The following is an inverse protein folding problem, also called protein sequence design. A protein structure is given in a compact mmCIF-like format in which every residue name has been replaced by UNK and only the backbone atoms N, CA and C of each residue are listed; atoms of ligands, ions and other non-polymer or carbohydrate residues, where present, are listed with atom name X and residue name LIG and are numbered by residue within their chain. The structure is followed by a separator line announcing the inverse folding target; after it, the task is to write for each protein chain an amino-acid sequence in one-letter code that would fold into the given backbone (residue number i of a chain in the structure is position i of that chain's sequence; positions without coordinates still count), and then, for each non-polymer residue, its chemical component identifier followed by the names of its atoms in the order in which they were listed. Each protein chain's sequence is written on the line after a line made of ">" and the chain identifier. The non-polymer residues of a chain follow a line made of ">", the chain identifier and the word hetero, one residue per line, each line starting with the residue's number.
data_IF_895841144882
#
_entry.id   IF_895841144882
#
_cell.length_a   1.000
_cell.length_b   1.000
_cell.length_c   1.000
_cell.angle_alpha   90.00
_cell.angle_beta   90.00
_cell.angle_gamma   90.00
#
_symmetry.space_group_name_H-M   'P 1'
#
loop_
_entity.id
_entity.type
_entity.pdbx_description
1 polymer ?
#
# COMPACT_ATOMS: atom_id res chain seq x y z
N UNK A 1 26.50 60.18 32.96
CA UNK A 1 25.14 60.35 33.03
C UNK A 1 25.44 60.57 31.36
N UNK A 2 24.56 60.28 30.76
CA UNK A 2 24.59 60.10 29.00
C UNK A 2 24.26 58.64 29.08
N UNK A 3 23.13 57.82 29.25
CA UNK A 3 22.77 56.78 29.11
C UNK A 3 21.27 57.55 27.71
N UNK A 4 22.18 57.05 26.54
CA UNK A 4 21.90 57.28 25.30
C UNK A 4 21.06 56.16 25.27
N UNK A 5 19.87 55.74 25.05
CA UNK A 5 18.73 55.16 24.87
C UNK A 5 18.79 54.82 23.35
N UNK A 6 19.40 54.25 22.43
CA UNK A 6 19.40 53.51 21.61
C UNK A 6 17.73 53.25 21.40
N UNK A 7 17.08 54.23 20.93
CA UNK A 7 15.57 53.80 21.07
C UNK A 7 15.61 53.48 19.14
N UNK A 8 15.25 52.41 19.25
CA UNK A 8 15.08 51.58 17.61
C UNK A 8 13.89 52.69 17.00
N UNK A 9 13.70 53.17 15.91
CA UNK A 9 12.96 53.78 15.34
C UNK A 9 11.87 52.82 15.16
N UNK A 10 10.47 53.24 15.29
CA UNK A 10 9.11 52.27 14.50
C UNK A 10 9.13 51.49 13.22
N UNK A 11 9.64 52.29 12.41
CA UNK A 11 10.23 51.53 11.01
C UNK A 11 11.11 50.95 11.20
N UNK A 12 12.27 50.95 11.99
CA UNK A 12 13.17 49.95 11.87
C UNK A 12 12.93 49.07 12.56
N UNK A 13 12.07 48.95 13.98
CA UNK A 13 11.04 47.64 14.42
C UNK A 13 10.39 46.88 13.30
N UNK A 14 9.71 47.76 12.41
CA UNK A 14 8.71 46.96 12.09
C UNK A 14 9.27 46.15 10.44
N UNK A 15 10.45 46.51 10.35
CA UNK A 15 11.92 46.27 9.43
C UNK A 15 12.33 44.75 9.86
N UNK A 16 12.72 44.68 11.30
CA UNK A 16 13.53 43.98 11.94
C UNK A 16 12.38 42.64 11.98
N UNK A 17 10.73 43.08 12.57
CA UNK A 17 9.99 42.18 12.84
C UNK A 17 9.22 41.47 11.54
N UNK A 18 9.52 42.12 10.14
CA UNK A 18 9.40 41.47 8.47
C UNK A 18 9.96 40.30 8.82
N UNK A 19 12.02 40.64 9.03
CA UNK A 19 12.72 39.86 8.74
C UNK A 19 12.68 38.68 9.38
N UNK A 20 12.38 38.98 11.04
CA UNK A 20 12.32 37.70 11.47
C UNK A 20 11.25 36.89 11.57
N UNK A 21 10.00 37.59 10.85
CA UNK A 21 8.99 36.30 10.54
C UNK A 21 9.47 35.90 9.21
N UNK A 22 10.15 36.26 8.23
CA UNK A 22 10.30 35.89 7.20
C UNK A 22 11.21 34.23 7.48
N UNK A 23 12.36 34.74 7.95
CA UNK A 23 13.59 33.77 8.63
C UNK A 23 12.57 32.50 9.27
N UNK A 24 11.43 32.89 10.49
CA UNK A 24 10.62 32.22 10.87
C UNK A 24 9.98 31.34 10.13
N UNK A 25 9.67 31.69 9.04
CA UNK A 25 8.53 31.01 7.73
C UNK A 25 9.75 29.88 6.93
N UNK A 26 10.93 30.44 6.90
CA UNK A 26 11.76 29.92 6.15
C UNK A 26 12.28 28.29 7.15
N UNK A 27 12.83 28.88 8.44
CA UNK A 27 12.90 27.73 9.42
C UNK A 27 12.21 26.33 9.72
N UNK A 28 10.27 27.42 9.22
CA UNK A 28 9.95 26.33 9.78
C UNK A 28 9.54 25.26 8.73
N UNK A 29 9.41 25.77 7.88
CA UNK A 29 9.72 24.97 6.25
C UNK A 29 10.62 24.09 6.22
N UNK A 30 11.97 24.29 6.45
CA UNK A 30 13.21 23.16 6.36
C UNK A 30 13.12 22.23 7.37
N UNK A 31 12.18 22.63 8.75
CA UNK A 31 12.03 21.75 10.10
C UNK A 31 11.13 20.44 9.26
N UNK A 32 9.89 21.17 9.02
CA UNK A 32 8.95 20.42 8.16
C UNK A 32 9.41 19.26 7.58
N UNK A 33 10.41 19.68 6.12
CA UNK A 33 11.14 18.90 5.42
C UNK A 33 11.33 17.79 6.10
N UNK A 34 12.35 18.86 7.25
CA UNK A 34 13.23 17.02 7.62
C UNK A 34 12.90 16.47 8.67
N UNK A 35 11.97 16.92 8.75
CA UNK A 35 10.77 16.30 9.80
C UNK A 35 10.24 14.97 8.85
N UNK A 36 9.82 15.49 8.03
CA UNK A 36 8.84 14.40 6.73
C UNK A 36 10.15 13.07 6.34
N UNK A 37 11.30 13.90 6.14
CA UNK A 37 12.26 13.04 5.69
C UNK A 37 12.99 11.82 6.41
N UNK A 38 12.58 12.70 8.26
CA UNK A 38 13.13 11.34 9.38
C UNK A 38 11.62 10.27 9.30
N UNK A 39 10.48 10.77 9.13
CA UNK A 39 9.47 9.95 9.20
C UNK A 39 9.49 8.52 8.29
N UNK A 40 9.69 9.63 7.25
CA UNK A 40 10.23 8.63 5.59
C UNK A 40 11.01 7.60 6.65
N UNK A 41 12.50 8.10 6.49
CA UNK A 41 13.53 6.95 6.50
C UNK A 41 12.95 6.18 7.86
N UNK A 42 12.43 6.68 8.90
CA UNK A 42 11.89 5.41 10.15
C UNK A 42 10.70 4.26 9.37
N UNK A 43 10.06 4.66 8.66
CA UNK A 43 8.95 3.92 8.14
C UNK A 43 9.97 2.77 7.05
N UNK A 44 10.50 3.05 6.89
CA UNK A 44 11.85 2.37 5.69
C UNK A 44 12.57 1.14 7.03
N UNK A 45 13.30 1.90 7.47
CA UNK A 45 13.76 1.17 8.76
C UNK A 45 13.30 0.14 9.71
N UNK A 46 12.16 0.68 10.05
CA UNK A 46 10.97 -0.12 11.27
C UNK A 46 9.77 -0.02 11.01
N UNK A 47 9.39 0.16 9.40
CA UNK A 47 8.08 -0.08 9.12
C UNK A 47 7.56 -1.54 9.41
N UNK A 48 6.45 -1.71 9.33
CA UNK A 48 5.96 -3.31 9.10
C UNK A 48 6.51 -3.74 7.86
N UNK A 49 6.69 -5.35 8.14
CA UNK A 49 7.08 -6.02 7.04
C UNK A 49 6.31 -5.24 5.54
N UNK A 50 5.09 -5.49 5.48
CA UNK A 50 4.26 -4.66 4.56
C UNK A 50 4.25 -3.51 3.94
N UNK A 51 5.11 -2.39 4.67
CA UNK A 51 5.00 -1.10 4.98
C UNK A 51 6.90 -1.30 4.08
N UNK A 52 7.42 -1.76 4.61
CA UNK A 52 8.93 -1.99 4.12
C UNK A 52 8.96 -2.13 2.67
N UNK A 53 8.65 -0.49 1.97
CA UNK A 53 9.53 -0.54 0.70
C UNK A 53 10.37 -1.81 0.23
N UNK A 54 10.12 -2.78 0.27
CA UNK A 54 10.60 -3.93 -0.17
C UNK A 54 11.19 -3.53 -1.72
N UNK A 55 12.51 -2.99 -2.32
CA UNK A 55 12.56 -2.40 -3.96
C UNK A 55 12.25 -3.67 -4.57
N UNK A 56 11.44 -3.62 -5.36
CA UNK A 56 10.95 -4.35 -6.13
C UNK A 56 11.10 -3.93 -7.94
N UNK A 57 12.66 -4.53 -8.02
CA UNK A 57 13.09 -3.64 -9.28
C UNK A 57 11.74 -3.90 -10.73
N UNK A 58 10.69 -4.51 -10.56
CA UNK A 58 9.90 -4.64 -11.03
C UNK A 58 8.71 -3.59 -11.18
N UNK A 59 8.94 -2.42 -10.14
CA UNK A 59 8.00 -1.53 -9.36
C UNK A 59 8.05 0.21 -9.90
N UNK A 60 7.55 0.79 -10.90
CA UNK A 60 8.24 2.26 -10.80
C UNK A 60 8.03 2.75 -10.07
N UNK A 61 9.29 3.57 -9.82
CA UNK A 61 9.55 4.48 -8.25
C UNK A 61 8.84 6.08 -9.28
N UNK A 62 8.27 6.92 -8.56
CA UNK A 62 7.53 7.93 -8.96
C UNK A 62 8.59 9.19 -8.69
N UNK A 63 9.72 9.04 -7.74
CA UNK A 63 10.36 10.40 -7.13
C UNK A 63 11.66 10.17 -8.01
N UNK A 64 11.63 11.63 -9.18
CA UNK A 64 12.94 11.48 -9.52
C UNK A 64 14.61 11.43 -8.37
N UNK A 65 14.58 11.62 -7.62
CA UNK A 65 15.95 11.97 -6.67
C UNK A 65 15.76 10.70 -6.31
N UNK A 66 15.15 9.69 -5.79
CA UNK A 66 15.01 8.32 -5.34
C UNK A 66 15.48 7.24 -6.52
N UNK A 67 15.21 7.66 -8.05
CA UNK A 67 15.70 6.83 -9.04
C UNK A 67 17.07 7.40 -9.00
N UNK A 68 17.55 8.31 -9.13
CA UNK A 68 19.11 9.02 -9.51
C UNK A 68 20.29 8.29 -8.29
N UNK A 69 19.18 8.11 -6.93
CA UNK A 69 19.93 7.60 -5.82
C UNK A 69 20.58 5.87 -5.99
N UNK A 70 19.38 5.22 -6.69
CA UNK A 70 19.29 3.82 -6.73
C UNK A 70 20.77 3.61 -7.83
N UNK A 71 20.78 4.41 -8.76
CA UNK A 71 22.07 4.41 -10.26
C UNK A 71 23.08 4.54 -9.48
N UNK A 72 23.08 5.65 -8.75
CA UNK A 72 24.56 5.45 -8.00
C UNK A 72 25.23 4.96 -7.01
N UNK A 73 24.06 4.26 -6.87
CA UNK A 73 24.38 2.87 -5.78
C UNK A 73 22.95 1.43 -5.45
N UNK A 74 23.69 0.97 -6.68
CA UNK A 74 22.15 -0.67 -6.77
C UNK A 74 22.30 -1.18 -5.91
N UNK A 75 21.15 -1.40 -5.53
CA UNK A 75 20.74 -2.38 -3.90
C UNK A 75 21.71 -3.84 -4.56
N UNK A 76 22.47 -4.11 -3.39
CA UNK A 76 23.12 -6.00 -3.97
C UNK A 76 22.22 -6.91 -4.45
N UNK A 77 22.07 -7.71 -5.61
CA UNK A 77 21.32 -8.41 -6.51
C UNK A 77 21.20 -9.28 -5.59
N UNK A 78 19.41 -9.80 -5.48
CA UNK A 78 18.52 -10.34 -4.71
C UNK A 78 19.45 -12.06 -5.05
N UNK A 79 20.20 -12.40 -4.17
CA UNK A 79 20.86 -13.66 -3.92
C UNK A 79 19.15 -14.55 -4.60
N UNK A 80 19.64 -15.75 -5.14
CA UNK A 80 18.51 -16.15 -5.64
C UNK A 80 17.85 -16.99 -4.38
N UNK A 81 16.84 -17.10 -4.53
CA UNK A 81 16.31 -17.14 -3.15
C UNK A 81 16.02 -19.06 -3.54
N UNK A 82 16.47 -19.77 -2.60
CA UNK A 82 16.46 -20.93 -2.68
C UNK A 82 14.90 -21.29 -2.28
N UNK A 83 14.80 -21.89 -3.51
CA UNK A 83 13.43 -22.12 -3.94
C UNK A 83 13.06 -23.29 -2.90
N UNK A 84 12.34 -23.32 -1.47
CA UNK A 84 12.20 -24.04 -0.66
C UNK A 84 10.65 -24.41 -1.10
N UNK A 85 10.80 -25.85 -1.62
CA UNK A 85 9.45 -26.14 -1.87
C UNK A 85 8.29 -25.94 -0.78
N UNK A 86 7.57 -24.70 -0.59
CA UNK A 86 6.46 -24.80 0.24
C UNK A 86 5.89 -26.07 0.41
N UNK A 87 5.34 -26.31 1.00
CA UNK A 87 5.14 -27.84 1.43
C UNK A 87 3.62 -27.34 0.95
N UNK A 88 3.01 -27.92 0.31
CA UNK A 88 1.53 -27.01 -0.24
C UNK A 88 0.60 -27.58 1.29
N UNK A 89 0.72 -26.23 2.18
CA UNK A 89 0.09 -26.10 3.71
C UNK A 89 -1.52 -26.90 3.19
N UNK A 90 -1.64 -27.54 3.64
CA UNK A 90 -3.15 -28.10 4.35
C UNK A 90 -3.69 -27.44 5.49
N UNK A 91 -3.97 -26.11 4.78
CA UNK A 91 -4.81 -25.35 6.40
C UNK A 91 -6.20 -26.69 6.21
N UNK A 92 -5.94 -26.89 7.70
CA UNK A 92 -7.02 -27.28 8.48
C UNK A 92 -7.98 -25.92 8.24
N UNK A 93 -9.14 -26.54 7.19
CA UNK A 93 -10.07 -25.50 7.00
C UNK A 93 -10.51 -25.30 8.68
N UNK A 94 -10.63 -24.42 8.77
CA UNK A 94 -11.08 -23.94 10.53
C UNK A 94 -12.63 -24.28 9.97
N UNK A 95 -13.43 -25.10 10.99
CA UNK A 95 -14.84 -24.89 10.43
C UNK A 95 -15.31 -23.61 10.77
N UNK A 96 -15.36 -22.82 9.47
CA UNK A 96 -15.94 -22.06 9.49
C UNK A 96 -17.71 -22.17 10.55
N UNK A 97 -18.03 -21.29 11.33
CA UNK A 97 -19.31 -21.74 11.94
C UNK A 97 -20.46 -22.07 11.90
N UNK A 98 -20.42 -22.55 10.15
CA UNK A 98 -21.03 -23.56 9.43
C UNK A 98 -20.76 -24.76 9.40
N UNK A 99 -21.38 -25.88 10.52
CA UNK A 99 -20.95 -26.83 10.05
C UNK A 99 -21.99 -26.78 8.67
N UNK A 100 -21.50 -28.47 8.57
CA UNK A 100 -22.18 -29.26 6.93
C UNK A 100 -23.59 -29.00 6.79
N UNK A 101 -24.31 -28.96 6.15
CA UNK A 101 -25.96 -29.03 5.99
C UNK A 101 -26.43 -30.63 6.55
N UNK A 102 -27.53 -31.17 7.26
CA UNK A 102 -27.29 -32.29 7.31
C UNK A 102 -28.03 -32.74 6.17
N UNK A 103 -27.80 -33.88 5.81
CA UNK A 103 -28.08 -34.75 4.45
C UNK A 103 -29.49 -34.88 4.68
N UNK A 104 -30.06 -34.76 5.83
CA UNK A 104 -31.99 -35.35 5.61
C UNK A 104 -32.82 -34.12 4.72
N UNK A 105 -31.67 -32.74 4.62
CA UNK A 105 -32.33 -31.59 4.01
C UNK A 105 -32.54 -31.81 2.17
N UNK A 106 -33.85 -31.37 1.83
CA UNK A 106 -33.70 -31.55 0.77
C UNK A 106 -33.10 -30.47 0.01
N UNK A 107 -32.63 -31.08 -0.81
CA UNK A 107 -31.39 -30.57 -1.70
C UNK A 107 -31.63 -29.80 -3.46
N UNK A 108 -31.76 -28.74 -3.56
CA UNK A 108 -32.09 -28.33 -5.19
C UNK A 108 -30.80 -27.50 -5.30
N UNK A 109 -30.21 -28.33 -6.59
CA UNK A 109 -28.84 -27.98 -7.55
C UNK A 109 -29.37 -26.97 -8.44
N UNK A 110 -29.02 -25.64 -8.26
CA UNK A 110 -29.46 -24.49 -9.50
C UNK A 110 -27.99 -24.30 -10.07
N UNK A 111 -27.61 -24.95 -11.01
CA UNK A 111 -26.40 -24.72 -12.25
C UNK A 111 -26.73 -23.56 -12.64
N UNK A 112 -26.19 -22.18 -12.80
CA UNK A 112 -25.70 -20.94 -13.28
C UNK A 112 -24.60 -21.01 -13.82
N UNK A 113 -24.97 -21.39 -15.19
CA UNK A 113 -24.30 -21.25 -16.83
C UNK A 113 -24.47 -20.19 -17.55
N UNK A 114 -23.25 -19.64 -17.82
CA UNK A 114 -23.10 -18.89 -19.23
C UNK A 114 -24.44 -19.24 -20.15
N UNK A 115 -24.75 -18.29 -21.11
CA UNK A 115 -26.10 -18.71 -22.08
C UNK A 115 -24.95 -19.31 -23.52
N UNK A 116 -25.76 -20.20 -23.98
CA UNK A 116 -24.55 -20.79 -24.66
C UNK A 116 -23.92 -20.37 -26.27
N UNK A 117 -24.50 -18.74 -26.17
CA UNK A 117 -23.74 -18.25 -27.27
C UNK A 117 -22.16 -17.77 -26.67
N UNK A 118 -22.15 -17.65 -26.06
CA UNK A 118 -21.05 -17.22 -24.93
C UNK A 118 -20.24 -18.50 -24.82
N UNK A 119 -20.39 -19.66 -24.95
CA UNK A 119 -19.59 -20.94 -24.66
C UNK A 119 -18.79 -21.32 -26.06
N UNK A 120 -19.16 -20.87 -26.78
CA UNK A 120 -18.39 -20.18 -28.06
C UNK A 120 -17.36 -18.85 -28.07
N UNK A 121 -16.33 -19.72 -28.82
CA UNK A 121 -15.16 -18.51 -29.04
C UNK A 121 -15.30 -17.89 -30.38
N UNK A 122 -14.94 -16.39 -30.20
CA UNK A 122 -15.15 -16.03 -31.71
C UNK A 122 -15.06 -16.97 -33.10
N UNK A 123 -13.89 -17.68 -32.53
CA UNK A 123 -13.29 -18.52 -33.76
C UNK A 123 -14.21 -20.32 -34.08
N UNK A 124 -15.70 -20.42 -32.87
CA UNK A 124 -16.48 -21.25 -33.05
C UNK A 124 -15.88 -22.85 -32.45
N UNK A 125 -14.86 -22.56 -31.67
CA UNK A 125 -14.46 -23.68 -30.89
C UNK A 125 -15.25 -23.34 -29.02
N UNK A 126 -15.38 -24.18 -28.73
CA UNK A 126 -16.28 -24.49 -27.32
C UNK A 126 -15.10 -23.46 -26.31
N UNK A 127 -15.67 -22.79 -25.65
CA UNK A 127 -14.53 -22.13 -24.72
C UNK A 127 -13.95 -22.99 -23.17
N UNK A 128 -13.01 -23.48 -23.07
CA UNK A 128 -12.36 -23.88 -21.99
C UNK A 128 -13.53 -23.68 -20.81
N UNK A 129 -13.55 -24.64 -19.43
CA UNK A 129 -14.09 -24.50 -18.35
C UNK A 129 -12.72 -24.22 -17.17
N UNK A 130 -12.87 -22.87 -16.71
CA UNK A 130 -11.69 -22.72 -16.17
C UNK A 130 -12.24 -22.52 -14.43
N UNK A 131 -12.43 -23.51 -13.65
CA UNK A 131 -12.77 -23.64 -12.30
C UNK A 131 -14.34 -23.39 -12.06
N UNK A 132 -14.64 -23.48 -10.93
CA UNK A 132 -16.00 -23.99 -10.47
C UNK A 132 -15.95 -23.56 -9.07
N UNK A 133 -17.10 -22.56 -8.56
CA UNK A 133 -17.44 -22.54 -7.23
C UNK A 133 -18.77 -23.21 -7.03
N UNK A 134 -18.96 -23.86 -5.59
CA UNK A 134 -19.92 -24.80 -5.14
C UNK A 134 -20.50 -23.87 -3.72
N UNK A 135 -21.62 -23.44 -4.04
CA UNK A 135 -21.86 -23.16 -2.54
C UNK A 135 -23.72 -23.63 -2.19
N UNK A 136 -23.82 -23.87 -1.03
CA UNK A 136 -24.76 -24.44 -0.02
C UNK A 136 -25.32 -23.49 0.07
N UNK A 137 -26.90 -23.20 0.54
CA UNK A 137 -27.51 -21.94 1.03
C UNK A 137 -28.99 -22.77 1.67
N UNK A 138 -29.25 -22.62 3.23
CA UNK A 138 -30.14 -22.80 3.57
C UNK A 138 -31.81 -21.85 3.08
N UNK A 139 -32.83 -22.31 2.10
CA UNK A 139 -33.88 -21.42 2.16
C UNK A 139 -34.60 -21.29 3.24
N UNK A 140 -34.80 -20.15 3.36
CA UNK A 140 -35.61 -19.50 4.45
C UNK A 140 -37.00 -18.82 4.19
N UNK A 141 -38.53 -18.98 4.52
CA UNK A 141 -39.48 -18.41 4.43
C UNK A 141 -39.52 -17.59 5.59
N UNK A 142 -39.55 -15.65 5.39
CA UNK A 142 -39.84 -15.18 6.36
C UNK A 142 -40.80 -15.26 7.37
#
# INVERSE_FOLDING_TARGET
>A
MNEETDILTYDEALLLTRKQAEMIALFTTEIRSLKEQIEWLKRQLFGRKSERMEFDPNQLLLDPILVEAIEQNPPPEPKPEIESPVAAHVRKAAPHGRGVLPAHLEREIVEVDIPEEQKLLPDGSVRPRIGFEDSEKLACTP
#
